data_IF_610641830237
#
_entry.id   IF_610641830237
#
_cell.length_a   1.000
_cell.length_b   1.000
_cell.length_c   1.000
_cell.angle_alpha   90.00
_cell.angle_beta   90.00
_cell.angle_gamma   90.00
#
_symmetry.space_group_name_H-M   'P 1'
#
loop_
_entity.id
_entity.type
_entity.pdbx_description
1 polymer ?
#
# COMPACT_ATOMS: atom_id res chain seq x y z
N UNK A 1 17.98 -30.40 -30.70
CA UNK A 1 18.41 -29.33 -30.69
C UNK A 1 17.64 -28.71 -29.95
N UNK A 2 17.18 -29.42 -28.83
CA UNK A 2 16.46 -28.44 -27.22
C UNK A 2 16.99 -28.77 -26.24
N UNK A 3 17.89 -28.01 -25.73
CA UNK A 3 18.37 -28.26 -24.00
C UNK A 3 17.34 -27.25 -23.42
N UNK A 4 16.26 -28.01 -22.50
CA UNK A 4 15.99 -27.34 -21.09
C UNK A 4 16.99 -27.18 -20.37
N UNK A 5 17.33 -25.86 -20.05
CA UNK A 5 17.80 -25.47 -18.93
C UNK A 5 17.05 -25.46 -17.93
N UNK A 6 16.66 -26.41 -17.04
CA UNK A 6 16.28 -26.27 -15.85
C UNK A 6 17.63 -25.60 -14.66
N UNK A 7 17.29 -24.11 -14.35
CA UNK A 7 18.23 -23.89 -13.67
C UNK A 7 17.46 -23.71 -12.16
N UNK A 8 18.70 -24.97 -11.23
CA UNK A 8 18.60 -25.14 -9.85
C UNK A 8 18.86 -23.85 -9.17
N UNK A 9 17.90 -23.00 -8.76
CA UNK A 9 18.28 -22.03 -8.24
C UNK A 9 18.22 -21.85 -6.51
N UNK A 10 19.81 -22.35 -6.28
CA UNK A 10 19.93 -22.74 -4.82
C UNK A 10 20.21 -21.20 -3.68
N UNK A 11 18.92 -21.03 -3.66
CA UNK A 11 19.32 -19.97 -2.07
C UNK A 11 19.89 -20.72 -0.89
N UNK A 12 21.17 -20.15 -0.67
CA UNK A 12 21.74 -20.13 0.24
C UNK A 12 21.10 -19.84 1.90
N UNK A 13 21.61 -21.08 2.85
CA UNK A 13 20.71 -20.50 3.92
C UNK A 13 20.84 -19.72 4.95
N UNK A 14 21.79 -18.88 4.38
CA UNK A 14 22.01 -16.92 4.46
C UNK A 14 21.50 -16.16 3.71
N UNK A 15 20.84 -16.52 2.90
CA UNK A 15 20.40 -15.47 1.78
C UNK A 15 19.79 -13.85 2.72
N UNK A 16 20.17 -12.99 2.40
CA UNK A 16 19.32 -12.23 2.78
C UNK A 16 18.76 -11.24 1.72
N UNK A 17 17.99 -10.67 1.99
CA UNK A 17 17.39 -9.66 0.44
C UNK A 17 18.35 -8.88 0.19
N UNK A 18 18.61 -9.02 -1.18
CA UNK A 18 19.53 -8.20 -2.01
C UNK A 18 19.33 -6.64 -1.53
N UNK A 19 17.89 -6.07 -1.07
CA UNK A 19 18.04 -4.43 -0.37
C UNK A 19 16.81 -4.69 0.71
N UNK A 20 17.24 -3.53 1.59
CA UNK A 20 16.44 -3.28 2.97
C UNK A 20 15.56 -3.05 2.35
N UNK A 21 14.23 -3.49 3.29
CA UNK A 21 12.77 -2.33 2.83
C UNK A 21 12.61 -1.10 2.82
N UNK A 22 12.01 -0.20 2.44
CA UNK A 22 11.16 1.27 2.62
C UNK A 22 9.98 1.01 3.50
N UNK A 23 9.36 2.06 4.08
CA UNK A 23 8.18 2.43 4.17
C UNK A 23 7.72 3.28 2.94
N UNK A 24 6.45 2.94 2.21
CA UNK A 24 5.94 3.49 0.79
C UNK A 24 4.85 4.13 1.88
N UNK A 25 4.01 3.39 2.63
CA UNK A 25 2.60 4.36 2.96
C UNK A 25 1.86 4.29 4.90
N UNK A 26 1.71 5.51 5.42
CA UNK A 26 1.43 5.27 7.08
C UNK A 26 3.28 5.39 7.37
N UNK A 27 3.68 4.55 8.45
CA UNK A 27 4.60 4.70 9.32
C UNK A 27 4.51 5.50 10.39
N UNK A 28 3.50 6.60 10.22
CA UNK A 28 4.20 7.57 11.44
C UNK A 28 3.53 7.54 12.67
N UNK A 29 2.51 6.03 12.95
CA UNK A 29 1.72 5.37 13.93
C UNK A 29 0.09 5.78 13.74
N UNK A 30 -0.74 5.15 14.26
CA UNK A 30 -2.67 5.47 14.07
C UNK A 30 -3.06 6.39 14.40
N UNK A 31 -3.64 6.99 12.95
CA UNK A 31 -4.00 8.56 12.78
C UNK A 31 -4.58 8.57 11.75
N UNK A 32 -5.10 10.08 11.51
CA UNK A 32 -6.04 10.07 9.88
C UNK A 32 -5.30 11.60 9.04
N UNK A 33 -4.03 11.60 9.99
CA UNK A 33 -2.98 12.53 9.25
C UNK A 33 -2.79 12.14 7.47
N UNK A 34 -1.99 12.57 6.38
CA UNK A 34 -1.73 12.38 5.53
C UNK A 34 -1.11 10.74 5.46
N UNK A 35 0.21 11.07 6.68
CA UNK A 35 0.77 10.11 6.35
C UNK A 35 1.08 8.97 7.63
N UNK A 36 -0.69 9.07 8.30
CA UNK A 36 -0.79 8.19 9.00
C UNK A 36 -2.02 7.44 8.13
N UNK A 37 -2.58 6.44 9.12
CA UNK A 37 -3.33 5.22 8.27
C UNK A 37 -4.21 4.77 10.07
N UNK A 38 -5.72 4.02 9.76
CA UNK A 38 -5.80 3.61 11.11
C UNK A 38 -6.74 2.30 10.61
N UNK A 39 -6.46 1.09 11.39
CA UNK A 39 -7.25 0.00 10.88
C UNK A 39 -7.30 -0.18 9.21
N UNK A 40 -6.38 -0.28 8.64
CA UNK A 40 -6.27 -0.71 6.96
C UNK A 40 -6.33 -2.00 6.24
N UNK A 41 -7.46 -2.16 5.87
CA UNK A 41 -8.04 -3.63 5.56
C UNK A 41 -7.48 -3.90 3.90
N UNK A 42 -7.60 -3.44 3.09
CA UNK A 42 -7.46 -3.33 1.60
C UNK A 42 -5.81 -2.33 0.94
N UNK A 43 -5.08 -3.58 0.37
CA UNK A 43 -3.91 -2.63 -0.34
C UNK A 43 -4.35 -3.43 -1.67
N UNK A 44 -3.85 -2.15 -2.93
CA UNK A 44 -3.43 -2.59 -4.34
C UNK A 44 -2.51 -2.06 -4.60
N UNK A 45 -1.72 -2.34 -5.67
CA UNK A 45 -0.29 -1.70 -6.51
C UNK A 45 -0.56 -2.19 -7.47
N UNK A 46 -0.64 -0.93 -8.47
CA UNK A 46 -0.47 -0.63 -9.88
C UNK A 46 0.66 -0.95 -10.86
N UNK A 47 0.71 -1.12 -11.82
CA UNK A 47 1.85 -1.03 -12.42
C UNK A 47 2.88 -0.32 -12.72
N UNK A 48 2.81 1.26 -11.79
CA UNK A 48 3.33 2.23 -11.85
C UNK A 48 4.14 2.43 -10.63
N UNK A 49 3.74 1.52 -9.38
CA UNK A 49 4.33 0.87 -8.35
C UNK A 49 3.53 1.95 -7.11
N UNK A 50 2.24 2.58 -7.35
CA UNK A 50 1.47 2.97 -6.84
C UNK A 50 0.70 2.59 -5.84
N UNK A 51 0.70 2.69 -4.49
CA UNK A 51 -0.19 1.99 -3.70
C UNK A 51 -1.47 2.33 -3.29
N UNK A 52 -2.14 1.97 -3.01
CA UNK A 52 -3.52 2.06 -2.74
C UNK A 52 -4.23 1.81 -1.84
N UNK A 53 -4.23 1.97 -0.55
CA UNK A 53 -4.76 1.33 0.68
C UNK A 53 -6.46 2.11 1.12
N UNK A 54 -7.59 1.12 1.24
CA UNK A 54 -8.90 1.30 2.00
C UNK A 54 -7.88 1.76 3.45
N UNK A 55 -8.14 2.44 4.15
CA UNK A 55 -7.76 3.32 5.56
C UNK A 55 -9.28 3.35 6.11
N UNK A 56 -9.81 1.90 6.43
CA UNK A 56 -10.91 1.80 6.97
C UNK A 56 -11.52 2.34 7.94
N UNK A 57 -11.30 2.30 9.18
CA UNK A 57 -11.82 3.30 9.83
C UNK A 57 -11.80 4.81 9.77
N UNK A 58 -10.60 5.10 8.84
CA UNK A 58 -10.69 6.65 8.55
C UNK A 58 -11.50 7.13 7.78
N UNK A 59 -12.46 6.03 7.31
CA UNK A 59 -13.40 5.84 6.44
C UNK A 59 -12.90 6.72 4.74
N UNK A 60 -11.93 6.24 3.93
CA UNK A 60 -11.10 6.87 3.32
C UNK A 60 -10.07 5.87 2.55
N UNK A 61 -10.04 6.04 0.68
CA UNK A 61 -9.31 5.69 0.05
C UNK A 61 -7.77 6.66 0.05
N UNK A 62 -6.30 5.93 0.18
CA UNK A 62 -5.18 6.97 0.16
C UNK A 62 -4.52 6.46 -0.80
N UNK A 63 -3.98 7.14 -1.15
CA UNK A 63 -2.92 6.71 -2.70
C UNK A 63 -1.48 7.35 -2.31
N UNK A 64 -0.49 6.79 -2.58
CA UNK A 64 0.91 6.75 -2.84
C UNK A 64 1.36 6.40 -3.83
N UNK A 65 2.62 7.29 -4.46
CA UNK A 65 3.26 7.37 -5.56
C UNK A 65 4.53 6.87 -5.07
N UNK A 66 5.37 5.81 -5.87
CA UNK A 66 6.21 5.39 -5.78
C UNK A 66 7.57 6.75 -5.60
N UNK A 67 7.20 7.52 -6.07
CA UNK A 67 8.16 8.93 -6.35
C UNK A 67 8.22 9.99 -4.94
N UNK A 68 6.44 10.10 -4.73
CA UNK A 68 6.42 10.82 -3.39
C UNK A 68 5.50 10.01 -2.05
N UNK A 69 6.63 9.09 -1.01
CA UNK A 69 6.30 8.09 -0.09
C UNK A 69 5.80 9.52 1.47
N UNK A 70 6.41 10.33 1.35
CA UNK A 70 6.13 11.19 2.43
C UNK A 70 4.44 11.57 3.02
N UNK A 71 3.76 11.66 2.27
CA UNK A 71 2.49 11.76 2.64
C UNK A 71 1.14 11.15 1.08
N UNK A 72 0.76 10.71 2.23
CA UNK A 72 -0.62 9.92 1.10
C UNK A 72 -1.93 11.04 0.43
N UNK A 73 -2.63 10.53 -0.38
CA UNK A 73 -3.16 11.72 -1.03
C UNK A 73 -5.26 10.82 -0.99
N UNK A 74 -5.73 11.63 -0.24
CA UNK A 74 -7.16 11.15 -0.54
C UNK A 74 -7.52 11.05 -1.55
N UNK A 75 -8.30 9.77 -2.52
CA UNK A 75 -8.65 9.77 -3.66
C UNK A 75 -10.09 9.71 -4.00
N UNK A 76 -10.59 8.77 -2.21
CA UNK A 76 -11.94 8.65 -2.30
C UNK A 76 -12.54 8.93 -1.02
N UNK A 77 -13.61 9.27 -0.31
CA UNK A 77 -14.13 9.18 0.87
C UNK A 77 -13.56 10.22 1.51
N UNK A 78 -12.96 9.87 3.14
CA UNK A 78 -12.53 11.20 4.28
C UNK A 78 -13.63 12.16 4.58
N UNK A 79 -14.56 12.39 4.43
CA UNK A 79 -15.69 13.31 4.54
C UNK A 79 -16.92 12.41 6.22
N UNK A 80 -15.99 11.72 6.78
CA UNK A 80 -16.79 10.42 7.43
C UNK A 80 -18.06 9.45 7.11
N UNK A 81 -18.70 9.01 7.70
CA UNK A 81 -18.96 7.88 7.63
C UNK A 81 -20.51 7.96 6.56
N UNK A 82 -20.77 7.29 5.19
CA UNK A 82 -21.90 7.18 4.78
C UNK A 82 -22.05 6.71 2.92
N UNK A 83 -22.74 7.23 2.27
CA UNK A 83 -23.04 7.18 1.11
C UNK A 83 -23.21 8.12 0.17
N UNK A 84 -22.77 9.42 0.44
CA UNK A 84 -22.22 10.76 0.33
C UNK A 84 -21.76 10.44 -1.18
N UNK A 85 -21.42 11.79 -2.00
CA UNK A 85 -20.56 11.28 -2.95
C UNK A 85 -19.20 11.77 -2.15
N UNK A 86 -18.76 11.87 -1.50
CA UNK A 86 -17.36 12.19 -0.57
C UNK A 86 -17.26 11.50 0.65
N UNK A 87 -17.88 10.40 0.86
CA UNK A 87 -17.92 9.39 2.35
C UNK A 87 -18.12 8.22 1.77
N UNK A 88 -17.26 7.24 2.51
CA UNK A 88 -17.71 5.93 2.60
C UNK A 88 -17.92 5.34 4.05
N UNK A 89 -18.05 3.79 4.28
CA UNK A 89 -18.14 3.41 5.01
C UNK A 89 -17.98 2.04 4.97
N UNK A 90 -16.42 1.81 6.25
CA UNK A 90 -15.75 0.84 5.87
C UNK A 90 -14.96 0.23 4.67
N UNK A 91 -14.52 0.96 3.98
CA UNK A 91 -13.88 0.55 2.37
C UNK A 91 -12.63 -0.59 2.94
N UNK A 92 -12.74 -1.38 1.88
CA UNK A 92 -11.86 -2.85 2.01
C UNK A 92 -11.35 -3.08 0.55
#
# INVERSE_FOLDING_TARGET
FILIFSLLVTIPANAKWAQNGVTIAGGHGDGNATNQLSFPYGLFIDDDQTVVIADTENNRIMQWKNDDTTNGQVVAGGNGVGRGLHQLDGPT
#
